data_IF_469416668668
#
_entry.id   IF_469416668668
#
_cell.length_a   1.000
_cell.length_b   1.000
_cell.length_c   1.000
_cell.angle_alpha   90.00
_cell.angle_beta   90.00
_cell.angle_gamma   90.00
#
_symmetry.space_group_name_H-M   'P 1'
#
loop_
_entity.id
_entity.type
_entity.pdbx_description
1 polymer ?
#
# COMPACT_ATOMS: atom_id res chain seq x y z
N UNK A 1 -14.18 -27.68 6.13
CA UNK A 1 -13.76 -27.42 5.68
C UNK A 1 -13.11 -27.41 5.49
N UNK A 2 -12.94 -26.81 5.58
CA UNK A 2 -12.13 -26.45 5.56
C UNK A 2 -11.55 -25.78 5.18
N UNK A 3 -11.69 -26.30 4.72
CA UNK A 3 -11.36 -25.63 3.77
C UNK A 3 -11.39 -24.32 4.40
N UNK A 4 -11.15 -24.05 5.07
CA UNK A 4 -10.66 -23.06 5.26
C UNK A 4 -9.49 -22.74 5.05
N UNK A 5 -8.51 -23.52 5.55
CA UNK A 5 -7.21 -22.96 5.18
C UNK A 5 -7.10 -23.00 3.79
N UNK A 6 -7.60 -23.31 2.89
CA UNK A 6 -7.12 -22.83 1.42
C UNK A 6 -7.92 -21.41 1.22
N UNK A 7 -8.47 -21.25 1.43
CA UNK A 7 -8.96 -19.71 1.12
C UNK A 7 -8.15 -18.60 1.62
N UNK A 8 -8.05 -17.60 0.96
CA UNK A 8 -7.55 -16.38 1.01
C UNK A 8 -8.17 -15.90 1.83
N UNK A 9 -7.90 -15.61 3.32
CA UNK A 9 -8.72 -14.73 3.67
C UNK A 9 -7.84 -13.54 3.26
N UNK A 10 -9.40 -12.13 3.39
CA UNK A 10 -9.00 -10.60 3.45
C UNK A 10 -8.04 -10.20 4.39
N UNK A 11 -6.99 -9.25 4.06
CA UNK A 11 -6.25 -9.06 5.38
C UNK A 11 -7.39 -7.93 6.30
N UNK A 12 -6.33 -8.22 7.43
CA UNK A 12 -7.74 -7.34 8.10
C UNK A 12 -6.79 -5.99 8.06
N UNK A 13 -7.81 -5.03 7.66
CA UNK A 13 -7.59 -3.69 7.91
C UNK A 13 -8.42 -3.04 8.60
N UNK A 14 -8.84 -3.26 9.75
CA UNK A 14 -9.79 -2.81 10.78
C UNK A 14 -8.74 -1.39 11.16
N UNK A 15 -7.10 -1.99 11.39
CA UNK A 15 -6.75 -0.72 11.98
C UNK A 15 -5.96 -0.11 10.48
N UNK A 16 -6.41 -0.30 9.55
CA UNK A 16 -5.68 0.56 8.45
C UNK A 16 -5.44 1.83 8.54
N UNK A 17 -7.15 2.62 8.50
CA UNK A 17 -6.98 3.70 8.41
C UNK A 17 -6.28 4.80 9.37
N UNK A 18 -6.56 4.06 10.93
CA UNK A 18 -6.17 4.55 11.91
C UNK A 18 -4.29 4.59 11.90
N UNK A 19 -3.75 3.32 11.49
CA UNK A 19 -2.15 3.05 11.56
C UNK A 19 -1.74 4.44 10.41
N UNK A 20 -2.77 4.16 8.87
CA UNK A 20 -1.84 5.57 8.16
C UNK A 20 -2.04 6.81 8.47
N UNK A 21 -3.10 7.17 9.46
CA UNK A 21 -2.83 8.56 9.42
C UNK A 21 -2.51 9.02 10.30
N UNK A 22 -1.55 7.71 11.10
CA UNK A 22 -0.46 8.42 12.02
C UNK A 22 1.17 8.26 11.38
N UNK A 23 1.02 7.62 9.26
CA UNK A 23 1.81 7.77 9.10
C UNK A 23 2.90 8.71 9.02
N UNK A 24 4.13 8.76 9.07
CA UNK A 24 5.37 10.11 9.03
C UNK A 24 4.86 11.00 8.12
N UNK A 25 4.41 12.09 7.95
CA UNK A 25 5.03 13.00 6.56
C UNK A 25 6.17 12.48 5.70
N UNK A 26 6.94 12.54 6.87
CA UNK A 26 8.22 12.63 5.83
C UNK A 26 8.25 11.39 5.35
N UNK A 27 8.09 9.92 5.51
CA UNK A 27 8.22 8.96 4.56
C UNK A 27 7.10 9.26 3.70
N UNK A 28 6.25 9.96 4.08
CA UNK A 28 5.08 10.16 2.36
C UNK A 28 5.80 10.91 1.72
N UNK A 29 6.68 11.74 1.88
CA UNK A 29 7.55 12.47 1.00
C UNK A 29 8.14 12.17 0.23
N UNK A 30 8.98 10.90 0.74
CA UNK A 30 9.40 10.30 -0.76
C UNK A 30 8.64 9.55 -1.58
N UNK A 31 7.63 9.82 -1.48
CA UNK A 31 7.07 8.52 -2.67
C UNK A 31 6.05 9.49 -3.32
N UNK A 32 5.55 11.33 -2.98
CA UNK A 32 5.19 12.25 -4.11
C UNK A 32 5.26 11.75 -4.99
N UNK A 33 4.27 11.68 -5.88
CA UNK A 33 3.96 11.56 -7.22
C UNK A 33 3.79 10.11 -7.70
N UNK A 34 3.99 9.41 -6.20
CA UNK A 34 4.17 7.41 -6.72
C UNK A 34 3.13 6.80 -5.96
N UNK A 35 2.43 6.05 -6.83
CA UNK A 35 2.13 4.68 -6.48
C UNK A 35 2.87 4.02 -5.17
N UNK A 36 2.06 3.87 -4.23
CA UNK A 36 2.36 3.36 -3.30
C UNK A 36 1.58 1.97 -2.74
N UNK A 37 1.72 0.56 -1.98
CA UNK A 37 1.62 -0.22 -1.35
C UNK A 37 2.08 -0.86 0.01
N UNK A 38 0.49 -0.11 0.72
CA UNK A 38 0.93 -0.34 1.82
C UNK A 38 0.32 -1.33 2.47
N UNK A 39 1.54 -1.77 3.55
CA UNK A 39 1.06 -3.10 4.61
C UNK A 39 -0.41 -3.44 4.92
N UNK A 40 -0.88 -4.23 5.11
CA UNK A 40 -2.49 -4.52 5.55
C UNK A 40 -2.68 -3.41 6.53
N UNK A 41 -1.68 -3.61 7.79
CA UNK A 41 -2.03 -2.92 8.98
C UNK A 41 -1.65 -0.99 8.54
N UNK A 42 -1.21 -0.92 7.77
CA UNK A 42 -0.76 0.39 7.30
C UNK A 42 0.27 1.14 8.11
N UNK A 43 0.96 0.13 8.71
CA UNK A 43 2.15 1.07 9.09
C UNK A 43 3.53 0.91 8.42
N UNK A 44 3.53 0.17 7.06
CA UNK A 44 4.82 0.73 6.49
C UNK A 44 4.40 0.79 4.72
N UNK A 45 5.28 1.04 3.71
CA UNK A 45 5.47 0.88 2.37
C UNK A 45 6.14 -0.01 2.36
N UNK A 46 5.32 -1.36 1.58
CA UNK A 46 6.31 -2.37 0.63
C UNK A 46 6.65 -2.51 -0.48
N UNK A 47 6.27 -1.61 -1.21
CA UNK A 47 6.94 -1.57 -2.34
C UNK A 47 6.46 -0.13 -2.93
N UNK A 48 6.28 0.41 -4.33
CA UNK A 48 6.11 1.72 -5.03
C UNK A 48 6.72 1.64 -6.14
N UNK A 49 6.05 2.60 -7.09
CA UNK A 49 6.29 2.56 -8.51
C UNK A 49 6.29 3.74 -8.97
N UNK A 50 6.43 4.31 -10.14
CA UNK A 50 5.56 5.58 -10.56
C UNK A 50 4.42 5.02 -11.66
N UNK A 51 3.96 3.96 -11.37
CA UNK A 51 2.20 4.04 -12.16
C UNK A 51 2.02 2.42 -11.49
N UNK A 52 0.92 2.46 -11.64
CA UNK A 52 0.38 0.97 -10.45
C UNK A 52 1.52 -0.23 -11.76
N UNK A 53 0.96 -0.37 -12.90
CA UNK A 53 1.75 -1.67 -13.54
C UNK A 53 3.21 -1.55 -13.46
N UNK A 54 4.10 -0.42 -12.43
CA UNK A 54 5.40 -0.83 -12.11
C UNK A 54 5.38 -1.32 -10.53
N UNK A 55 4.16 -0.63 -10.00
CA UNK A 55 4.10 -0.85 -8.48
C UNK A 55 3.80 -2.60 -8.66
N UNK A 56 2.84 -3.68 -9.32
CA UNK A 56 2.47 -4.73 -9.63
C UNK A 56 3.88 -5.48 -10.20
N UNK A 57 4.66 -5.03 -10.42
CA UNK A 57 6.12 -5.62 -11.15
C UNK A 57 6.77 -5.33 -9.62
N UNK A 58 7.21 -4.59 -8.88
CA UNK A 58 7.68 -4.82 -7.66
C UNK A 58 7.18 -5.81 -6.66
N UNK A 59 6.16 -5.68 -7.03
CA UNK A 59 5.09 -6.01 -5.87
C UNK A 59 6.24 -7.93 -5.79
N UNK A 60 5.50 -8.00 -7.33
CA UNK A 60 5.98 -9.44 -7.67
C UNK A 60 6.78 -10.17 -7.27
N UNK A 61 8.21 -8.65 -7.71
CA UNK A 61 9.62 -9.21 -7.44
C UNK A 61 9.96 -9.49 -6.26
N UNK A 62 8.98 -9.05 -5.38
CA UNK A 62 9.70 -8.91 -3.67
C UNK A 62 8.54 -10.28 -2.96
N UNK A 63 7.75 -11.08 -3.95
CA UNK A 63 6.88 -12.01 -3.28
C UNK A 63 5.51 -11.63 -2.78
N UNK A 64 4.94 -10.72 -3.12
CA UNK A 64 4.39 -10.04 -2.23
C UNK A 64 2.87 -9.91 -3.42
N UNK A 65 1.83 -10.91 -2.81
CA UNK A 65 0.57 -10.85 -3.48
C UNK A 65 -0.32 -9.47 -3.99
N UNK A 66 -0.64 -8.92 -4.43
CA UNK A 66 -1.37 -7.74 -4.31
C UNK A 66 -2.62 -7.60 -3.99
N UNK A 67 -2.93 -8.54 -3.53
CA UNK A 67 -4.79 -8.35 -2.91
C UNK A 67 -3.90 -8.66 -1.44
N UNK A 68 -2.90 -8.30 -0.72
CA UNK A 68 -2.07 -8.39 0.46
C UNK A 68 -1.87 -7.81 0.73
N UNK A 69 -2.19 -6.30 -0.08
CA UNK A 69 -2.09 -5.08 0.28
C UNK A 69 -2.68 -4.07 -0.04
N UNK A 70 -2.78 -2.81 0.45
CA UNK A 70 -3.76 -1.70 0.17
C UNK A 70 -2.71 -0.33 -0.68
N UNK A 71 -3.24 -0.59 -2.25
CA UNK A 71 -2.88 0.78 -3.05
C UNK A 71 -3.06 1.85 -3.00
N UNK A 72 -1.99 2.82 -2.86
CA UNK A 72 -2.98 4.45 -3.14
C UNK A 72 -1.44 5.34 -3.91
N UNK A 73 -2.23 6.61 -3.98
CA UNK A 73 -1.53 7.63 -5.01
C UNK A 73 -1.20 8.26 -4.01
N UNK A 74 0.17 8.93 -3.50
CA UNK A 74 0.41 9.85 -2.62
C UNK A 74 0.92 11.22 -2.88
N UNK A 75 -0.30 12.02 -3.44
CA UNK A 75 -0.17 13.63 -3.67
C UNK A 75 0.99 13.86 -3.42
N UNK A 76 1.16 14.47 -3.88
CA UNK A 76 2.29 16.03 -3.51
C UNK A 76 1.68 17.23 -3.15
N UNK A 77 1.99 18.18 -2.07
CA UNK A 77 1.59 18.58 -1.95
C UNK A 77 0.75 20.29 -2.56
N UNK A 78 1.65 20.54 -3.55
CA UNK A 78 1.45 21.66 -4.43
C UNK A 78 0.40 21.02 -5.51
N UNK A 79 0.81 19.75 -5.63
CA UNK A 79 -0.17 19.14 -7.17
C UNK A 79 -2.13 19.63 -7.27
N UNK A 80 -2.50 19.58 -6.18
CA UNK A 80 -4.04 20.15 -6.08
C UNK A 80 -4.45 21.62 -6.08
N UNK A 81 -3.56 22.52 -6.28
CA UNK A 81 -4.34 23.63 -5.78
C UNK A 81 -3.92 24.32 -7.28
N UNK A 82 -4.63 24.31 -8.00
CA UNK A 82 -4.53 24.82 -8.64
C UNK A 82 -5.52 25.21 -9.18
#
# INVERSE_FOLDING_TARGET
MNTNGERLEPPDLSHFEENQSKFPVEELAKYWGKQVAFSPDGTRIVASGDTLQELDVNLEAAGIHFSQVVTCYIDPPDASYI
#
